data_IF_169593250831
#
_entry.id   IF_169593250831
#
_cell.length_a   1.000
_cell.length_b   1.000
_cell.length_c   1.000
_cell.angle_alpha   90.00
_cell.angle_beta   90.00
_cell.angle_gamma   90.00
#
_symmetry.space_group_name_H-M   'P 1'
#
loop_
_entity.id
_entity.type
_entity.pdbx_description
1 polymer ?
#
# COMPACT_ATOMS: atom_id res chain seq x y z
N UNK A 1 39.01 -30.15 -18.12
CA UNK A 1 38.83 -29.55 -17.02
C UNK A 1 37.21 -29.11 -16.96
N UNK A 2 36.36 -29.88 -16.46
CA UNK A 2 34.80 -30.23 -16.87
C UNK A 2 34.37 -29.80 -15.56
N UNK A 3 33.48 -28.54 -15.78
CA UNK A 3 32.89 -27.78 -15.24
C UNK A 3 31.38 -28.42 -13.99
N UNK A 4 31.46 -27.90 -12.82
CA UNK A 4 30.13 -28.01 -12.31
C UNK A 4 29.81 -26.75 -10.77
N UNK A 5 29.29 -26.25 -11.20
CA UNK A 5 29.24 -24.55 -10.34
C UNK A 5 27.65 -25.43 -9.84
N UNK A 6 28.08 -26.15 -8.52
CA UNK A 6 26.22 -26.57 -8.24
C UNK A 6 25.54 -25.44 -7.45
N UNK A 7 24.70 -25.02 -8.26
CA UNK A 7 23.80 -23.90 -8.04
C UNK A 7 23.00 -24.82 -6.49
N UNK A 8 23.07 -24.47 -5.95
CA UNK A 8 22.11 -24.92 -4.68
C UNK A 8 20.48 -24.14 -4.77
N UNK A 9 19.79 -24.70 -5.03
CA UNK A 9 18.82 -24.35 -5.46
C UNK A 9 18.22 -23.85 -4.12
N UNK A 10 17.83 -23.21 -2.99
CA UNK A 10 16.92 -22.46 -1.86
C UNK A 10 15.96 -22.94 -1.95
N UNK A 11 15.36 -24.05 -1.36
CA UNK A 11 13.95 -24.35 -1.52
C UNK A 11 13.28 -23.88 -0.85
N UNK A 12 12.57 -22.72 -1.69
CA UNK A 12 11.52 -22.08 -1.01
C UNK A 12 10.11 -23.28 0.14
N UNK A 13 10.10 -23.17 1.28
CA UNK A 13 9.40 -23.42 2.06
C UNK A 13 8.30 -22.36 2.03
N UNK A 14 6.65 -23.26 1.09
CA UNK A 14 6.27 -22.16 1.16
C UNK A 14 5.27 -22.49 2.51
N UNK A 15 5.08 -21.25 3.40
CA UNK A 15 4.65 -21.64 4.48
C UNK A 15 2.87 -22.11 4.58
N UNK A 16 2.17 -23.29 4.52
CA UNK A 16 1.72 -23.80 4.63
C UNK A 16 -0.09 -22.76 4.85
N UNK A 17 -1.03 -23.20 3.81
CA UNK A 17 -2.31 -22.24 4.01
C UNK A 17 -3.17 -22.89 5.33
N UNK A 18 -3.55 -22.60 6.53
CA UNK A 18 -4.23 -22.97 7.84
C UNK A 18 -5.36 -23.92 7.21
N UNK A 19 -4.97 -24.74 7.44
CA UNK A 19 -6.03 -26.26 7.20
C UNK A 19 -7.66 -25.93 7.68
N UNK A 20 -8.25 -25.42 7.07
CA UNK A 20 -9.61 -25.30 7.69
C UNK A 20 -10.80 -26.11 8.01
N UNK A 21 -10.21 -27.75 7.68
CA UNK A 21 -10.77 -28.72 8.37
C UNK A 21 -10.71 -29.27 9.88
N UNK A 22 -9.50 -28.71 10.20
CA UNK A 22 -8.75 -28.78 11.38
C UNK A 22 -8.67 -27.07 12.59
N UNK A 23 -9.94 -26.29 12.45
CA UNK A 23 -10.43 -25.23 13.57
C UNK A 23 -10.07 -25.63 14.41
N UNK A 24 -9.57 -25.90 15.18
CA UNK A 24 -9.47 -25.98 16.75
C UNK A 24 -9.68 -24.40 17.17
N UNK A 25 -10.77 -24.30 17.69
CA UNK A 25 -11.03 -22.63 17.99
C UNK A 25 -10.33 -22.35 19.51
N UNK A 26 -10.21 -21.54 19.90
CA UNK A 26 -8.89 -21.47 20.70
C UNK A 26 -9.78 -20.35 22.23
N UNK A 27 -10.48 -19.67 21.46
CA UNK A 27 -11.34 -18.32 22.14
C UNK A 27 -12.69 -18.57 22.31
N UNK A 28 -13.68 -18.43 23.14
CA UNK A 28 -14.42 -18.75 23.90
C UNK A 28 -15.81 -17.56 22.96
N UNK A 29 -17.55 -18.10 23.15
CA UNK A 29 -18.43 -17.16 22.35
C UNK A 29 -18.26 -15.95 23.28
N UNK A 30 -18.10 -15.94 24.32
CA UNK A 30 -17.68 -14.47 25.00
C UNK A 30 -16.94 -13.58 24.61
N UNK A 31 -15.69 -13.98 24.55
CA UNK A 31 -14.65 -13.47 23.87
C UNK A 31 -14.96 -12.62 22.17
N UNK A 32 -15.43 -13.66 22.12
CA UNK A 32 -15.46 -13.53 20.00
C UNK A 32 -16.33 -12.12 20.13
N UNK A 33 -17.27 -11.90 20.94
CA UNK A 33 -18.15 -10.66 21.48
C UNK A 33 -17.41 -10.33 22.27
N UNK A 34 -16.79 -9.80 22.48
CA UNK A 34 -16.32 -8.89 23.59
C UNK A 34 -15.74 -7.69 22.42
N UNK A 35 -16.29 -6.31 23.06
CA UNK A 35 -15.98 -5.05 22.52
C UNK A 35 -14.39 -4.32 22.37
N UNK A 36 -13.62 -5.59 22.64
CA UNK A 36 -12.14 -4.94 22.87
C UNK A 36 -11.66 -4.80 21.49
N UNK A 37 -10.20 -3.96 21.52
CA UNK A 37 -10.04 -3.20 20.07
C UNK A 37 -8.68 -3.98 19.53
N UNK A 38 -8.60 -4.48 18.14
CA UNK A 38 -7.61 -4.95 18.08
C UNK A 38 -6.00 -4.54 18.61
N UNK A 39 -4.58 -5.19 18.45
CA UNK A 39 -4.39 -4.72 18.91
C UNK A 39 -2.93 -4.04 17.91
N UNK A 40 -2.85 -2.77 18.47
CA UNK A 40 -2.60 -1.60 17.77
C UNK A 40 -1.11 -1.92 16.47
N UNK A 41 0.06 -2.66 17.16
CA UNK A 41 0.96 -2.75 16.38
C UNK A 41 0.81 -3.96 15.25
N UNK A 42 -0.37 -4.47 15.29
CA UNK A 42 -0.80 -5.65 14.21
C UNK A 42 -1.37 -4.54 13.30
N UNK A 43 -2.28 -3.84 13.13
CA UNK A 43 -3.42 -3.12 12.36
C UNK A 43 -2.62 -2.11 11.92
N UNK A 44 -2.26 -1.22 13.21
CA UNK A 44 -1.78 -0.11 12.24
C UNK A 44 -0.47 0.24 11.44
N UNK A 45 0.28 -0.37 11.15
CA UNK A 45 1.26 -0.55 9.97
C UNK A 45 0.79 -0.55 9.05
N UNK A 46 -0.05 -1.59 8.52
CA UNK A 46 -1.23 -2.10 8.12
C UNK A 46 -2.16 -0.91 7.08
N UNK A 47 -2.73 0.20 8.37
CA UNK A 47 -3.27 1.04 8.08
C UNK A 47 -2.82 2.43 7.46
N UNK A 48 -1.56 2.81 8.04
CA UNK A 48 -0.29 3.72 7.54
C UNK A 48 -0.54 3.60 6.05
N UNK A 49 0.24 2.37 5.64
CA UNK A 49 0.61 1.90 4.50
C UNK A 49 -0.51 1.89 3.35
N UNK A 50 -1.56 2.07 3.77
CA UNK A 50 -3.10 2.13 2.47
C UNK A 50 -2.79 3.65 2.81
N UNK A 51 -2.62 4.40 3.98
CA UNK A 51 -3.09 5.72 3.68
C UNK A 51 -2.12 6.33 2.87
N UNK A 52 -0.95 5.87 3.08
CA UNK A 52 0.15 6.39 2.21
C UNK A 52 -0.03 6.35 0.96
N UNK A 53 0.19 4.92 0.25
CA UNK A 53 -0.63 4.30 -1.12
C UNK A 53 -1.15 5.07 -1.10
N UNK A 54 -2.85 5.24 -0.93
CA UNK A 54 -3.92 6.16 -1.38
C UNK A 54 -3.91 7.69 -1.77
N UNK A 55 -2.63 8.43 -0.84
CA UNK A 55 -2.66 9.37 -1.23
C UNK A 55 -1.21 9.70 -2.13
N UNK A 56 -0.27 9.15 -2.35
CA UNK A 56 0.52 8.59 -3.24
C UNK A 56 -0.58 8.70 -4.74
N UNK A 57 -1.51 8.04 -4.51
CA UNK A 57 -2.14 7.44 -6.02
C UNK A 57 -3.65 8.89 -6.30
N UNK A 58 -3.82 9.45 -5.23
CA UNK A 58 -4.51 10.29 -5.18
C UNK A 58 -4.46 11.29 -6.98
N UNK A 59 -4.93 11.88 -7.74
CA UNK A 59 -5.06 12.36 -8.51
C UNK A 59 -4.08 13.51 -8.88
N UNK A 60 -3.36 13.89 -9.88
CA UNK A 60 -2.92 14.98 -9.87
C UNK A 60 -3.47 16.22 -9.74
N UNK A 61 -4.62 16.36 -10.84
CA UNK A 61 -5.87 17.23 -11.51
C UNK A 61 -7.28 16.92 -10.95
N UNK A 62 -7.40 16.47 -9.26
CA UNK A 62 -8.08 16.20 -8.95
C UNK A 62 -9.25 16.75 -9.28
N UNK A 63 -10.74 16.55 -9.46
CA UNK A 63 -11.92 16.93 -9.55
C UNK A 63 -12.81 17.20 -8.18
N UNK A 64 -13.62 17.88 -8.30
CA UNK A 64 -14.59 18.15 -6.76
C UNK A 64 -15.03 17.27 -5.97
N UNK A 65 -15.24 15.99 -7.30
CA UNK A 65 -16.03 15.20 -6.06
C UNK A 65 -14.48 14.03 -5.76
N UNK A 66 -13.47 13.84 -6.18
CA UNK A 66 -12.28 13.29 -5.78
C UNK A 66 -12.07 13.77 -4.41
N UNK A 67 -11.70 15.33 -4.37
CA UNK A 67 -11.71 16.08 -3.17
C UNK A 67 -12.64 15.62 -1.96
N UNK A 68 -14.07 15.84 -2.45
CA UNK A 68 -14.90 15.20 -1.78
C UNK A 68 -14.78 13.58 -1.15
N UNK A 69 -14.79 12.90 -1.72
CA UNK A 69 -14.42 11.32 -1.22
C UNK A 69 -13.59 10.99 -0.44
N UNK A 70 -12.14 11.57 -0.78
CA UNK A 70 -10.86 11.30 0.13
C UNK A 70 -10.90 11.65 1.20
N UNK A 71 -11.13 13.36 1.12
CA UNK A 71 -11.55 14.24 2.42
C UNK A 71 -11.98 14.08 3.47
N UNK A 72 -13.90 13.09 3.06
CA UNK A 72 -14.50 12.43 3.73
C UNK A 72 -13.68 10.89 4.49
N UNK A 73 -13.20 10.28 3.58
CA UNK A 73 -12.43 8.85 3.78
C UNK A 73 -11.77 9.66 5.55
N UNK A 74 -10.82 10.38 5.07
CA UNK A 74 -10.04 10.62 5.89
C UNK A 74 -10.76 10.99 7.05
N UNK A 75 -11.40 11.96 7.25
CA UNK A 75 -12.21 12.75 8.07
C UNK A 75 -13.10 11.80 9.25
N UNK A 76 -13.82 10.69 8.71
CA UNK A 76 -14.60 9.51 9.04
C UNK A 76 -13.36 8.28 9.85
N UNK A 77 -12.21 8.65 9.74
CA UNK A 77 -11.45 7.15 10.41
C UNK A 77 -11.50 7.46 11.57
N UNK A 78 -11.55 8.77 12.37
CA UNK A 78 -12.12 9.02 13.91
C UNK A 78 -13.43 8.34 14.22
N UNK A 79 -14.15 7.60 13.59
CA UNK A 79 -15.00 6.69 14.32
C UNK A 79 -15.02 5.25 13.96
N UNK A 80 -13.94 4.78 13.07
CA UNK A 80 -13.71 3.52 12.68
C UNK A 80 -12.47 2.78 12.96
N UNK A 81 -11.80 3.36 13.34
CA UNK A 81 -10.65 3.05 13.71
C UNK A 81 -11.00 1.52 14.87
N UNK A 82 -10.11 0.25 15.12
CA UNK A 82 -10.41 -0.45 16.12
C UNK A 82 -9.73 -0.09 17.21
N UNK A 83 -9.74 0.67 17.74
CA UNK A 83 -9.26 1.37 19.00
C UNK A 83 -9.86 2.77 19.54
N UNK A 84 -10.49 2.27 20.65
CA UNK A 84 -11.30 3.53 21.45
C UNK A 84 -10.35 4.81 21.63
N UNK A 85 -9.09 4.74 22.35
CA UNK A 85 -8.38 5.92 22.68
C UNK A 85 -7.91 6.47 21.13
N UNK A 86 -7.84 5.74 20.44
CA UNK A 86 -7.16 5.84 18.96
C UNK A 86 -8.30 7.25 18.30
N UNK A 87 -9.39 6.46 18.22
CA UNK A 87 -10.64 7.49 17.68
C UNK A 87 -10.70 8.89 18.46
N UNK A 88 -10.36 9.08 19.86
CA UNK A 88 -10.56 9.65 20.95
C UNK A 88 -9.54 10.59 20.16
N UNK A 89 -8.07 10.39 20.37
CA UNK A 89 -7.01 10.93 19.95
C UNK A 89 -6.81 11.57 18.39
N UNK A 90 -7.43 11.20 17.39
CA UNK A 90 -8.10 11.38 15.96
C UNK A 90 -8.40 12.51 16.00
N UNK A 91 -9.48 12.50 16.50
CA UNK A 91 -10.26 13.88 16.49
C UNK A 91 -9.86 15.41 17.56
N UNK A 92 -9.13 14.70 18.15
CA UNK A 92 -7.94 15.73 18.83
C UNK A 92 -6.88 16.48 17.49
N UNK A 93 -6.04 15.27 17.09
CA UNK A 93 -5.20 15.77 15.74
C UNK A 93 -5.75 16.44 15.07
N UNK A 94 -6.76 16.24 14.45
CA UNK A 94 -8.05 17.06 13.44
C UNK A 94 -7.83 18.44 14.10
N UNK A 95 -7.99 18.86 15.02
CA UNK A 95 -8.27 20.19 15.49
C UNK A 95 -6.28 20.86 15.55
N UNK A 96 -5.59 19.85 16.11
CA UNK A 96 -4.31 20.38 15.77
C UNK A 96 -3.70 20.15 14.20
N UNK A 97 -4.00 19.84 13.03
CA UNK A 97 -3.74 19.67 11.82
C UNK A 97 -5.12 19.45 11.08
N UNK A 98 -6.21 20.52 10.93
CA UNK A 98 -7.16 20.82 10.53
C UNK A 98 -7.05 20.17 9.20
N UNK A 99 -7.92 19.14 8.10
CA UNK A 99 -7.71 18.90 6.94
C UNK A 99 -8.70 19.99 6.42
N UNK A 100 -8.09 20.84 5.32
CA UNK A 100 -8.97 21.48 4.66
C UNK A 100 -8.72 21.63 2.81
N UNK A 101 -9.14 22.33 2.31
CA UNK A 101 -9.57 22.04 0.74
C UNK A 101 -8.40 22.38 -0.28
N UNK A 102 -7.42 23.45 0.96
CA UNK A 102 -5.78 23.50 0.19
C UNK A 102 -5.06 22.28 0.27
N UNK A 103 -5.33 21.57 1.08
CA UNK A 103 -4.73 19.68 1.34
C UNK A 103 -5.40 19.38 0.34
N UNK A 104 -6.36 19.41 -0.52
CA UNK A 104 -6.98 18.62 -1.52
C UNK A 104 -6.80 19.28 -2.90
N UNK A 105 -5.61 20.01 -3.04
CA UNK A 105 -5.29 20.49 -4.16
C UNK A 105 -5.40 19.68 -5.48
N UNK A 106 -3.50 18.51 -5.17
CA UNK A 106 -3.30 17.63 -5.46
C UNK A 106 -3.05 16.86 -5.08
N UNK A 107 -2.21 15.72 -5.58
CA UNK A 107 -1.19 14.81 -5.14
C UNK A 107 -0.59 14.60 -4.10
N UNK A 108 0.34 15.90 -4.81
CA UNK A 108 1.53 16.68 -3.49
C UNK A 108 1.16 17.05 -2.17
N UNK A 109 -0.15 18.21 -2.14
CA UNK A 109 -0.48 18.62 -1.28
C UNK A 109 -1.31 17.63 -0.02
N UNK A 110 -1.71 16.18 -0.80
CA UNK A 110 -2.54 15.57 -0.62
C UNK A 110 -2.02 14.64 0.46
N UNK A 111 -0.72 14.15 0.08
CA UNK A 111 0.36 13.11 0.37
C UNK A 111 0.98 13.56 1.47
N UNK A 112 1.45 15.19 1.61
CA UNK A 112 1.75 15.75 2.09
C UNK A 112 1.39 15.75 3.63
N UNK A 113 0.10 16.10 3.43
CA UNK A 113 -1.04 16.24 4.62
C UNK A 113 -0.76 15.15 5.59
N UNK A 114 -0.96 13.96 4.98
CA UNK A 114 -1.34 12.78 5.40
C UNK A 114 0.08 11.89 6.09
N UNK A 115 1.00 12.12 5.40
CA UNK A 115 2.96 12.56 6.23
C UNK A 115 2.87 13.20 7.49
N UNK A 116 2.15 14.54 7.03
CA UNK A 116 2.19 15.77 8.44
C UNK A 116 1.56 14.88 9.23
N UNK A 117 0.56 14.42 9.15
CA UNK A 117 -0.71 13.61 10.24
C UNK A 117 0.13 12.24 10.74
N UNK A 118 0.85 12.03 10.33
CA UNK A 118 1.47 10.76 10.82
C UNK A 118 2.71 10.65 11.40
N UNK A 119 3.35 11.93 10.92
CA UNK A 119 4.40 12.76 12.07
C UNK A 119 3.99 13.03 13.63
N UNK A 120 2.79 13.99 13.05
CA UNK A 120 1.87 14.68 14.43
C UNK A 120 1.86 13.34 14.90
N UNK A 121 1.20 12.03 14.91
CA UNK A 121 1.01 11.25 15.89
C UNK A 121 1.74 10.16 16.47
N UNK A 122 3.11 10.21 15.83
CA UNK A 122 4.43 9.69 16.18
C UNK A 122 4.81 10.37 16.93
N UNK A 123 5.26 11.51 17.43
CA UNK A 123 5.39 12.59 18.44
C UNK A 123 4.19 12.94 19.48
N UNK A 124 3.36 12.37 19.09
CA UNK A 124 1.94 12.04 20.35
C UNK A 124 2.31 10.63 20.90
N UNK A 125 3.11 9.56 20.12
CA UNK A 125 3.37 8.61 20.94
C UNK A 125 4.83 8.62 21.27
N UNK A 126 5.51 9.95 21.30
CA UNK A 126 7.12 9.85 21.50
C UNK A 126 8.06 8.55 20.62
N UNK A 127 7.36 8.72 19.62
CA UNK A 127 8.34 7.70 18.35
C UNK A 127 8.58 8.98 17.47
N UNK A 128 9.59 8.38 16.60
CA UNK A 128 10.99 9.26 15.39
C UNK A 128 10.37 8.44 14.20
N UNK A 129 10.27 8.92 13.47
CA UNK A 129 10.12 8.25 11.69
C UNK A 129 11.69 8.14 11.31
N UNK A 130 12.35 9.34 11.63
CA UNK A 130 13.67 9.57 10.50
C UNK A 130 13.73 9.82 9.25
N UNK A 131 12.37 10.18 8.96
CA UNK A 131 12.03 10.24 7.94
C UNK A 131 11.74 11.20 6.79
N UNK A 132 12.02 12.19 5.90
CA UNK A 132 11.47 13.16 5.65
C UNK A 132 10.36 13.02 4.32
N UNK A 133 9.65 13.88 4.27
CA UNK A 133 8.82 13.54 2.87
C UNK A 133 8.83 13.43 1.97
N UNK A 134 9.99 14.06 1.35
CA UNK A 134 10.86 13.17 0.09
C UNK A 134 11.07 12.16 -0.10
N UNK A 135 11.66 11.43 1.45
CA UNK A 135 12.22 10.20 1.08
C UNK A 135 10.94 9.19 1.54
N UNK A 136 9.79 9.40 1.89
CA UNK A 136 8.64 8.69 1.98
C UNK A 136 7.91 8.56 0.57
N UNK A 137 8.00 9.96 -0.19
CA UNK A 137 7.43 9.94 -1.70
C UNK A 137 8.10 9.15 -2.24
N UNK A 138 9.91 9.10 -2.86
CA UNK A 138 10.37 8.04 -2.95
C UNK A 138 10.37 6.83 -2.98
N UNK A 139 9.86 6.16 -1.81
CA UNK A 139 10.26 4.69 -0.97
C UNK A 139 8.86 4.10 -1.89
N UNK A 140 7.41 5.17 -1.70
CA UNK A 140 6.16 4.74 -2.19
C UNK A 140 6.02 4.89 -4.11
N UNK A 141 6.86 5.17 -4.17
CA UNK A 141 6.81 6.05 -6.00
C UNK A 141 7.36 4.39 -7.11
N UNK A 142 8.20 3.91 -6.05
CA UNK A 142 8.41 2.51 -6.88
C UNK A 142 7.51 1.51 -6.81
N UNK A 143 6.48 1.68 -6.01
CA UNK A 143 5.83 0.41 -6.17
C UNK A 143 4.37 1.42 -7.32
N UNK A 144 4.39 1.80 -8.09
CA UNK A 144 3.74 2.59 -8.74
C UNK A 144 3.46 2.01 -9.89
N UNK A 145 2.59 1.42 -10.02
CA UNK A 145 2.04 0.25 -11.32
C UNK A 145 2.20 1.31 -12.80
N UNK A 146 2.51 0.62 -13.56
CA UNK A 146 2.53 1.16 -15.29
C UNK A 146 1.69 0.37 -15.98
N UNK A 147 0.38 0.88 -16.53
CA UNK A 147 -0.01 0.02 -17.60
C UNK A 147 0.39 0.28 -19.16
N UNK A 148 0.80 -0.48 -19.25
CA UNK A 148 1.84 -0.80 -20.42
C UNK A 148 0.72 -0.26 -21.08
N UNK A 149 0.46 1.10 -22.10
CA UNK A 149 -0.89 0.93 -22.93
C UNK A 149 -0.24 -0.03 -23.79
N UNK A 150 -0.49 -1.50 -23.51
CA UNK A 150 -0.30 -2.06 -24.86
C UNK A 150 -0.76 -1.24 -25.79
N UNK A 151 -0.27 -1.66 -27.05
CA UNK A 151 -0.77 -0.59 -28.28
C UNK A 151 -1.78 -0.76 -28.68
N UNK A 152 -2.46 0.47 -28.22
CA UNK A 152 -3.50 0.26 -29.11
C UNK A 152 -2.99 0.32 -30.59
N UNK A 153 -2.37 -0.35 -31.12
CA UNK A 153 -2.62 -0.94 -32.22
C UNK A 153 -3.91 -1.22 -33.04
N UNK A 154 -4.49 0.06 -33.42
CA UNK A 154 -5.19 0.60 -34.50
C UNK A 154 -5.12 -0.54 -35.47
N UNK A 155 -5.45 -1.62 -35.27
CA UNK A 155 -5.94 -2.37 -36.63
C UNK A 155 -7.36 -2.48 -36.26
N UNK A 156 -8.09 -2.04 -37.20
CA UNK A 156 -9.79 -2.15 -37.87
C UNK A 156 -9.96 -3.74 -37.94
N UNK A 157 -9.58 -4.89 -36.77
CA UNK A 157 -9.88 -6.09 -37.26
C UNK A 157 -11.44 -6.31 -36.47
N UNK A 158 -12.15 -6.52 -38.16
CA UNK A 158 -13.99 -6.45 -37.88
C UNK A 158 -14.19 -8.00 -36.73
N UNK A 159 -14.65 -7.54 -36.11
CA UNK A 159 -15.11 -8.45 -34.74
C UNK A 159 -16.37 -9.13 -35.51
N UNK A 160 -15.66 -10.89 -35.75
CA UNK A 160 -16.89 -11.45 -35.94
C UNK A 160 -17.56 -11.74 -34.63
N UNK A 161 -18.11 -11.25 -34.42
CA UNK A 161 -19.67 -11.85 -33.12
C UNK A 161 -19.40 -13.52 -33.12
N UNK A 162 -18.56 -13.97 -32.74
CA UNK A 162 -18.82 -15.65 -32.12
C UNK A 162 -18.99 -15.40 -30.89
N UNK A 163 -20.38 -16.14 -30.84
CA UNK A 163 -21.21 -16.25 -29.12
C UNK A 163 -20.54 -17.11 -28.46
N UNK A 164 -19.24 -16.32 -27.92
CA UNK A 164 -18.58 -17.67 -27.15
C UNK A 164 -18.35 -16.63 -25.65
N UNK A 165 -19.02 -17.30 -24.58
CA UNK A 165 -18.99 -16.63 -23.06
C UNK A 165 -17.94 -17.14 -22.70
N UNK A 166 -16.77 -15.90 -22.98
CA UNK A 166 -15.64 -15.54 -22.51
C UNK A 166 -15.55 -15.00 -21.04
N UNK A 167 -15.83 -15.71 -19.98
CA UNK A 167 -15.62 -15.02 -18.88
C UNK A 167 -13.68 -14.36 -18.94
N UNK A 168 -14.14 -12.88 -18.88
CA UNK A 168 -13.47 -12.01 -18.81
C UNK A 168 -12.99 -11.90 -17.99
N UNK A 169 -11.22 -12.42 -17.07
CA UNK A 169 -10.56 -12.61 -16.26
C UNK A 169 -9.53 -10.94 -15.86
N UNK A 170 -9.72 -10.04 -15.10
CA UNK A 170 -9.48 -9.22 -15.03
C UNK A 170 -7.81 -9.47 -14.43
N UNK A 171 -7.33 -8.93 -14.93
CA UNK A 171 -5.50 -9.18 -15.04
C UNK A 171 -4.68 -8.37 -13.77
N UNK A 172 -5.65 -7.42 -12.87
CA UNK A 172 -4.88 -6.18 -11.90
C UNK A 172 -3.96 -5.46 -12.19
N UNK A 173 -3.57 -4.68 -11.58
CA UNK A 173 -2.53 -3.65 -11.96
C UNK A 173 -1.24 -4.40 -11.14
N UNK A 174 -0.60 -5.24 -12.28
CA UNK A 174 0.62 -5.50 -11.20
C UNK A 174 1.84 -5.41 -12.29
N UNK A 175 1.72 -4.54 -12.94
CA UNK A 175 3.18 -4.42 -13.61
C UNK A 175 3.66 -3.61 -13.48
N UNK A 176 4.97 -3.81 -13.00
CA UNK A 176 5.73 -2.65 -12.53
C UNK A 176 6.56 -1.68 -13.80
N UNK A 177 6.47 -0.28 -13.30
CA UNK A 177 7.44 0.49 -14.45
C UNK A 177 8.50 -0.07 -15.37
N UNK A 178 9.52 -0.75 -14.45
CA UNK A 178 10.55 -1.66 -14.97
C UNK A 178 11.43 -2.72 -13.97
N UNK A 179 11.75 -3.84 -14.33
CA UNK A 179 12.25 -4.51 -13.30
C UNK A 179 11.13 -5.57 -12.50
N UNK A 180 11.85 -6.18 -11.72
CA UNK A 180 10.92 -7.65 -11.35
C UNK A 180 9.58 -6.94 -10.30
N UNK A 181 8.81 -8.09 -10.32
CA UNK A 181 7.03 -7.54 -9.85
C UNK A 181 7.05 -7.28 -8.26
N UNK A 182 7.06 -6.41 -7.64
CA UNK A 182 6.69 -6.10 -6.12
C UNK A 182 5.63 -6.99 -6.05
N UNK A 183 5.89 -7.07 -4.75
CA UNK A 183 4.69 -7.86 -3.69
C UNK A 183 4.74 -7.26 -2.62
N UNK A 184 3.74 -6.77 -1.54
CA UNK A 184 3.33 -7.02 -0.51
C UNK A 184 3.35 -7.99 0.23
N UNK A 185 4.08 -8.34 1.45
CA UNK A 185 3.85 -9.20 2.45
C UNK A 185 4.00 -8.59 4.25
N UNK A 186 2.36 -9.42 4.38
CA UNK A 186 2.22 -8.90 5.90
C UNK A 186 2.85 -9.78 6.70
N UNK A 187 3.94 -9.42 7.54
CA UNK A 187 4.83 -10.00 8.23
C UNK A 187 3.99 -10.24 10.02
N UNK A 188 3.58 -10.76 10.63
CA UNK A 188 3.50 -10.40 12.13
C UNK A 188 4.08 -11.59 12.79
N UNK A 189 4.80 -10.50 13.79
CA UNK A 189 6.24 -11.00 14.39
C UNK A 189 6.29 -10.59 16.10
N UNK A 190 6.92 -10.96 16.78
CA UNK A 190 6.71 -10.68 18.25
C UNK A 190 7.51 -9.37 18.21
N UNK A 191 6.76 -8.88 19.54
CA UNK A 191 6.98 -7.25 19.80
C UNK A 191 8.44 -6.91 19.67
N UNK A 192 9.20 -7.57 20.70
CA UNK A 192 10.60 -7.48 20.98
C UNK A 192 11.56 -7.53 19.56
N UNK A 193 10.92 -7.93 18.35
CA UNK A 193 11.93 -8.58 17.72
C UNK A 193 12.02 -6.98 16.54
N UNK A 194 13.61 -6.69 16.04
CA UNK A 194 14.03 -5.48 16.06
C UNK A 194 14.30 -5.71 14.55
N UNK A 195 12.61 -5.07 13.76
CA UNK A 195 12.21 -4.70 12.34
C UNK A 195 11.76 -3.10 12.54
N UNK A 196 12.30 -3.01 11.21
CA UNK A 196 11.38 -1.69 10.81
C UNK A 196 9.82 -1.97 10.13
N UNK A 197 8.73 -1.84 9.75
CA UNK A 197 7.00 -1.59 10.15
C UNK A 197 7.20 -2.17 8.53
N UNK A 198 7.89 -1.30 7.57
CA UNK A 198 7.89 -1.57 6.37
C UNK A 198 9.34 -1.97 5.70
N UNK A 199 9.72 -3.05 5.56
CA UNK A 199 10.92 -3.48 4.27
C UNK A 199 10.54 -3.69 3.16
N UNK A 200 11.63 -2.98 2.30
CA UNK A 200 11.52 -3.04 1.05
C UNK A 200 12.90 -3.75 0.37
N UNK A 201 12.66 -4.65 -0.14
CA UNK A 201 13.70 -5.56 -0.76
C UNK A 201 14.27 -4.57 -2.11
N UNK A 202 15.78 -5.00 -1.95
CA UNK A 202 16.88 -3.83 -2.62
C UNK A 202 15.72 -4.41 -4.63
N UNK A 203 15.70 -5.05 -4.52
CA UNK A 203 15.36 -5.46 -6.00
C UNK A 203 14.42 -4.96 -6.34
N UNK A 204 13.31 -4.38 -5.16
CA UNK A 204 12.07 -3.43 -5.75
C UNK A 204 12.44 -1.95 -5.73
N UNK A 205 13.59 -1.27 -5.50
CA UNK A 205 13.97 -0.28 -5.55
C UNK A 205 14.34 -0.20 -7.07
N UNK A 206 14.14 0.85 -7.59
CA UNK A 206 14.02 1.29 -9.06
C UNK A 206 15.59 2.82 -9.15
N UNK A 207 16.23 2.18 -9.91
CA UNK A 207 17.71 2.87 -10.12
C UNK A 207 16.95 4.09 -11.46
N UNK A 208 17.94 4.90 -11.31
CA UNK A 208 17.59 6.36 -12.38
C UNK A 208 18.27 5.42 -13.87
N UNK A 209 19.11 5.10 -13.83
CA UNK A 209 19.46 4.41 -15.35
C UNK A 209 18.48 3.70 -15.88
N UNK A 210 17.79 2.70 -15.43
CA UNK A 210 16.43 2.04 -15.45
C UNK A 210 15.34 2.70 -15.86
N UNK A 211 15.51 4.18 -15.08
CA UNK A 211 14.31 4.86 -15.78
C UNK A 211 14.29 5.94 -16.97
N UNK A 212 15.72 6.07 -16.97
CA UNK A 212 16.06 7.23 -18.31
C UNK A 212 15.79 6.55 -19.47
N UNK A 213 16.60 5.21 -19.79
CA UNK A 213 16.80 4.28 -20.76
C UNK A 213 15.60 3.73 -21.23
N UNK A 214 14.41 3.85 -20.60
CA UNK A 214 13.19 3.15 -20.64
C UNK A 214 11.39 4.46 -21.02
N UNK A 215 12.21 5.15 -20.85
CA UNK A 215 11.40 6.85 -21.48
C UNK A 215 12.15 6.81 -22.93
N UNK A 216 13.48 6.81 -23.32
CA UNK A 216 13.90 6.84 -24.35
C UNK A 216 13.74 6.20 -25.12
N UNK A 217 13.05 4.95 -25.14
CA UNK A 217 12.50 3.95 -26.28
C UNK A 217 11.24 3.64 -26.57
N UNK A 218 10.55 5.11 -25.67
CA UNK A 218 8.76 5.08 -26.48
C UNK A 218 8.71 6.87 -27.29
N UNK A 219 10.02 6.79 -27.53
CA UNK A 219 9.64 8.27 -28.94
C UNK A 219 10.00 7.70 -29.65
#
# INVERSE_FOLDING_TARGET
MNTKRKHTKKRNNRKARPNVSQLNTVYTDNEYNSNDGMLTSVWGPGMWHYLHTMSFNYPVNPTKKDKEHYSKFMLQLKHVLPCGKCRKNLKQNYKKLPLYMKHMKNRAMFSKYVFDLHELINNMLGKKSGLNYETIRERYEHFRARCSISKQNKTKKRVHFSNKNTVFTEKGCTESLYGEKSKCVLQIVPQDTNCESLSIDKQCVKEKHSVTEAIGKQS
#
